data_IF_782176275278
#
_entry.id   IF_782176275278
#
_cell.length_a   1.000
_cell.length_b   1.000
_cell.length_c   1.000
_cell.angle_alpha   90.00
_cell.angle_beta   90.00
_cell.angle_gamma   90.00
#
_symmetry.space_group_name_H-M   'P 1'
#
loop_
_entity.id
_entity.type
_entity.pdbx_description
1 polymer ?
#
# COMPACT_ATOMS: atom_id res chain seq x y z
N UNK A 1 -3.91 10.63 9.39
CA UNK A 1 -5.29 10.39 9.94
C UNK A 1 -4.75 9.15 9.24
N UNK A 2 -4.41 7.84 9.98
CA UNK A 2 -4.40 6.66 8.58
C UNK A 2 -5.43 6.30 8.60
N UNK A 3 -5.86 5.51 6.85
CA UNK A 3 -6.61 4.64 6.66
C UNK A 3 -6.15 3.76 6.51
N UNK A 4 -6.28 2.74 7.26
CA UNK A 4 -6.47 1.29 7.43
C UNK A 4 -7.20 0.70 6.40
N UNK A 5 -6.71 0.67 4.84
CA UNK A 5 -7.45 0.22 3.95
C UNK A 5 -6.62 -1.62 3.98
N UNK A 6 -7.71 -3.12 3.83
CA UNK A 6 -7.60 -3.81 3.27
C UNK A 6 -7.56 -4.12 1.56
N UNK A 7 -7.43 -4.37 0.70
CA UNK A 7 -7.58 -4.02 -0.94
C UNK A 7 -7.27 -5.96 -1.21
N UNK A 8 -8.82 -6.27 -1.70
CA UNK A 8 -8.23 -7.58 -2.75
C UNK A 8 -8.29 -7.57 -3.79
N UNK A 9 -7.35 -7.72 -4.49
CA UNK A 9 -7.21 -7.97 -6.05
C UNK A 9 -6.82 -8.78 -6.96
N UNK A 10 -6.22 -8.73 -8.10
CA UNK A 10 -6.23 -9.82 -8.67
C UNK A 10 -4.95 -9.63 -10.14
N UNK A 11 -4.30 -10.44 -10.19
CA UNK A 11 -3.33 -10.11 -10.93
C UNK A 11 -4.23 -10.24 -12.59
N UNK A 12 -3.24 -10.11 -13.43
CA UNK A 12 -3.93 -10.64 -14.93
C UNK A 12 -3.79 -12.04 -14.82
N UNK A 13 -2.88 -12.67 -14.63
CA UNK A 13 -2.67 -14.24 -14.07
C UNK A 13 -3.99 -14.75 -13.36
N UNK A 14 -4.59 -14.21 -12.64
CA UNK A 14 -5.57 -14.75 -12.21
C UNK A 14 -5.05 -14.75 -10.91
N UNK A 15 -4.11 -14.58 -10.39
CA UNK A 15 -3.78 -14.74 -8.74
C UNK A 15 -3.97 -13.67 -7.80
N UNK A 16 -4.67 -14.05 -6.84
CA UNK A 16 -5.44 -13.33 -6.28
C UNK A 16 -4.01 -12.69 -5.17
N UNK A 17 -4.01 -11.54 -4.47
CA UNK A 17 -3.74 -10.14 -4.03
C UNK A 17 -3.89 -9.65 -3.42
N UNK A 18 -3.53 -9.53 -1.99
CA UNK A 18 -4.22 -8.97 -0.92
C UNK A 18 -3.37 -7.72 -0.31
N UNK A 19 -3.66 -6.43 -0.30
CA UNK A 19 -2.80 -5.13 -0.69
C UNK A 19 -3.32 -4.55 1.07
N UNK A 20 -1.68 -3.90 1.99
CA UNK A 20 -2.23 -3.34 2.91
C UNK A 20 -1.96 -1.76 3.19
N UNK A 21 -2.57 -0.70 2.68
CA UNK A 21 -2.25 0.66 2.82
C UNK A 21 -1.81 0.77 4.23
N UNK A 22 -0.29 1.17 4.42
CA UNK A 22 0.40 1.76 5.15
C UNK A 22 0.64 3.25 5.09
N UNK A 23 1.57 3.80 4.43
CA UNK A 23 1.66 5.39 4.04
C UNK A 23 1.44 5.84 3.02
N UNK A 24 0.67 7.29 2.67
CA UNK A 24 0.29 7.71 1.42
C UNK A 24 1.77 8.67 1.10
N UNK A 25 2.25 8.19 -0.21
CA UNK A 25 3.15 8.78 -0.43
C UNK A 25 3.20 10.40 -1.31
N UNK A 26 2.45 10.01 -2.45
CA UNK A 26 1.65 10.82 -2.75
C UNK A 26 0.52 10.85 -3.78
N UNK A 27 -0.63 11.29 -4.17
CA UNK A 27 -1.95 11.34 -4.58
C UNK A 27 -2.18 10.05 -5.05
N UNK A 28 -1.39 9.61 -5.80
CA UNK A 28 -1.73 8.08 -6.50
C UNK A 28 -0.71 7.25 -5.53
N UNK A 29 0.15 7.39 -5.19
CA UNK A 29 1.39 6.65 -5.03
C UNK A 29 1.27 6.08 -2.76
N UNK A 30 1.64 4.88 -2.62
CA UNK A 30 1.42 4.61 -1.47
C UNK A 30 2.27 2.97 -0.95
N UNK A 31 2.88 3.20 -0.25
CA UNK A 31 3.79 2.11 0.69
C UNK A 31 2.56 1.15 1.09
N UNK A 32 3.07 0.14 0.65
CA UNK A 32 2.18 -0.96 1.11
C UNK A 32 2.91 -2.21 1.59
N UNK A 33 1.95 -2.83 2.37
CA UNK A 33 2.32 -4.61 2.46
C UNK A 33 1.00 -5.34 1.32
N UNK A 34 2.32 -6.19 1.20
CA UNK A 34 1.45 -6.91 0.15
C UNK A 34 1.58 -8.69 0.10
N UNK A 35 0.35 -9.43 0.56
CA UNK A 35 0.80 -10.87 0.59
C UNK A 35 0.88 -11.59 -0.41
N UNK A 36 1.79 -12.66 -0.73
CA UNK A 36 2.50 -13.45 -2.02
C UNK A 36 3.18 -12.52 -2.69
N UNK A 37 3.63 -11.13 -2.24
CA UNK A 37 4.49 -10.66 -2.52
C UNK A 37 5.46 -10.42 -3.59
N UNK A 38 6.20 -12.05 -3.68
CA UNK A 38 7.18 -12.88 -4.15
C UNK A 38 6.86 -13.41 -5.84
N UNK A 39 5.19 -13.07 -5.79
CA UNK A 39 4.71 -13.37 -7.20
C UNK A 39 4.65 -11.90 -8.04
N UNK A 40 4.35 -10.66 -7.15
CA UNK A 40 4.48 -9.23 -8.13
C UNK A 40 5.78 -8.69 -8.48
N UNK A 41 5.72 -8.89 -9.25
CA UNK A 41 7.19 -8.37 -10.07
C UNK A 41 7.33 -7.02 -10.43
N UNK A 42 8.17 -6.03 -10.90
CA UNK A 42 8.16 -4.43 -11.04
C UNK A 42 7.26 -4.14 -12.35
N UNK A 43 6.54 -3.01 -12.04
CA UNK A 43 5.49 -3.05 -13.56
C UNK A 43 4.46 -3.83 -13.63
N UNK A 44 4.13 -4.99 -12.97
CA UNK A 44 2.96 -5.65 -13.01
C UNK A 44 1.95 -4.94 -12.36
N UNK A 45 1.01 -5.03 -13.03
CA UNK A 45 -0.85 -4.69 -12.22
C UNK A 45 -1.17 -5.34 -11.21
N UNK A 46 -1.95 -4.88 -10.29
CA UNK A 46 -3.23 -5.99 -9.39
C UNK A 46 -4.46 -4.84 -9.69
N UNK A 47 -5.55 -5.54 -10.69
CA UNK A 47 -6.76 -5.28 -10.37
C UNK A 47 -7.69 -5.39 -9.10
N UNK A 48 -8.76 -4.47 -8.83
CA UNK A 48 -8.95 -4.10 -7.65
C UNK A 48 -10.99 -3.76 -8.59
N UNK A 49 -12.18 -4.59 -7.64
CA UNK A 49 -13.42 -4.17 -8.07
C UNK A 49 -13.41 -3.82 -9.66
N UNK A 50 -13.40 -5.26 -10.30
CA UNK A 50 -13.38 -5.80 -11.69
C UNK A 50 -13.26 -4.06 -12.65
N UNK A 51 -11.95 -3.66 -11.89
CA UNK A 51 -10.99 -2.77 -12.88
C UNK A 51 -11.32 -1.34 -12.70
N UNK A 52 -12.28 -1.04 -11.53
CA UNK A 52 -12.51 0.25 -10.83
C UNK A 52 -10.77 1.10 -10.15
N UNK A 53 -9.70 -0.11 -9.74
CA UNK A 53 -8.79 0.60 -9.40
C UNK A 53 -7.57 -0.70 -9.59
N UNK A 54 -6.75 0.09 -10.19
CA UNK A 54 -5.33 -0.40 -10.49
C UNK A 54 -4.31 -0.06 -9.50
N UNK A 55 -3.21 -1.29 -9.11
CA UNK A 55 -1.70 -0.87 -8.65
C UNK A 55 -1.16 -1.81 -9.11
N UNK A 56 -0.13 -0.32 -9.86
CA UNK A 56 1.18 -1.40 -10.54
C UNK A 56 2.13 -1.18 -9.30
N UNK A 57 3.28 -2.07 -9.58
CA UNK A 57 4.55 -1.69 -8.49
C UNK A 57 5.68 -1.29 -9.20
N UNK A 58 5.72 -0.13 -8.29
CA UNK A 58 6.98 0.86 -8.94
C UNK A 58 8.29 0.13 -7.96
N UNK A 59 8.16 -0.01 -6.82
CA UNK A 59 9.79 -0.43 -6.20
C UNK A 59 9.20 -1.26 -5.25
N UNK A 60 10.32 -2.04 -4.99
CA UNK A 60 10.47 -2.97 -3.74
C UNK A 60 11.66 -2.55 -2.74
N UNK A 61 11.05 -2.28 -1.51
CA UNK A 61 11.68 -2.09 -0.59
C UNK A 61 12.67 -3.13 0.36
N UNK A 62 13.88 -2.33 0.44
CA UNK A 62 14.61 -3.13 1.09
C UNK A 62 13.90 -4.15 3.00
N UNK A 63 13.15 -3.37 3.04
CA UNK A 63 12.12 -3.95 4.51
C UNK A 63 10.95 -5.13 3.76
N UNK A 64 10.90 -4.89 2.40
CA UNK A 64 9.91 -5.95 1.96
C UNK A 64 8.84 -5.49 1.80
N UNK A 65 8.49 -4.25 2.05
CA UNK A 65 7.04 -3.19 1.15
C UNK A 65 7.16 -2.82 -0.54
N UNK A 66 6.10 -2.51 -0.28
CA UNK A 66 5.99 -2.25 -1.70
C UNK A 66 5.42 -0.96 -2.26
N UNK A 67 6.03 -0.20 -3.16
CA UNK A 67 5.15 0.71 -3.49
C UNK A 67 4.55 1.21 -4.54
N UNK A 68 3.54 0.87 -4.42
CA UNK A 68 2.49 1.12 -5.30
C UNK A 68 2.00 2.53 -6.15
N UNK A 69 1.49 2.33 -7.20
CA UNK A 69 1.34 3.63 -7.86
C UNK A 69 -0.57 3.25 -8.25
N UNK A 70 -1.44 3.83 -7.74
CA UNK A 70 -2.80 3.42 -8.42
C UNK A 70 -3.11 4.40 -9.51
N UNK A 71 -3.69 3.49 -10.36
CA UNK A 71 -4.99 4.13 -11.23
C UNK A 71 -6.48 3.96 -11.36
N UNK A 72 -7.00 4.84 -10.81
CA UNK A 72 -8.41 5.31 -11.13
C UNK A 72 -8.63 6.25 -11.45
N UNK A 73 -10.04 6.24 -11.41
CA UNK A 73 -11.03 7.45 -11.97
C UNK A 73 -11.76 7.92 -10.97
N UNK A 74 -11.99 9.28 -10.31
CA UNK A 74 -12.73 10.16 -9.03
C UNK A 74 -11.64 10.33 -8.06
N UNK A 75 -12.53 9.94 -6.91
CA UNK A 75 -11.61 10.04 -6.13
C UNK A 75 -11.17 9.15 -4.72
N UNK A 76 -10.14 8.53 -5.32
CA UNK A 76 -9.24 7.70 -4.29
C UNK A 76 -10.27 7.00 -2.97
N UNK A 77 -10.34 8.24 -2.39
CA UNK A 77 -10.80 7.82 -0.65
C UNK A 77 -12.12 6.93 -0.89
N UNK A 78 -13.13 7.72 -1.58
CA UNK A 78 -14.46 7.04 -2.31
C UNK A 78 -14.05 5.71 -2.16
N UNK A 79 -13.34 5.44 -3.84
CA UNK A 79 -13.23 4.05 -3.82
C UNK A 79 -12.58 3.44 -3.24
N UNK A 80 -11.55 3.74 -1.96
CA UNK A 80 -11.03 2.78 -0.92
C UNK A 80 -12.64 2.12 -0.01
N UNK A 81 -13.22 3.44 0.22
CA UNK A 81 -14.58 3.26 1.39
C UNK A 81 -15.36 2.39 0.36
N UNK A 82 -15.67 2.07 -0.68
CA UNK A 82 -16.11 1.13 -1.34
C UNK A 82 -15.48 -0.14 -1.27
N UNK A 83 -14.14 -0.02 -1.87
CA UNK A 83 -13.41 -1.35 -1.88
C UNK A 83 -13.04 -1.94 -1.09
N UNK A 84 -12.76 -1.15 0.55
CA UNK A 84 -11.89 -1.37 1.44
C UNK A 84 -12.85 -1.93 2.23
N UNK A 85 -12.39 -3.53 2.78
CA UNK A 85 -12.41 -3.71 3.75
C UNK A 85 -12.06 -3.39 5.35
N UNK A 86 -12.76 -3.34 5.85
CA UNK A 86 -12.66 -2.88 7.53
C UNK A 86 -12.73 -4.11 8.33
N UNK A 87 -11.84 -4.19 9.88
CA UNK A 87 -10.29 -3.81 9.67
C UNK A 87 -9.33 -4.71 9.81
N UNK A 88 -8.07 -4.23 10.07
CA UNK A 88 -6.77 -5.31 10.26
C UNK A 88 -7.14 -6.56 11.17
N UNK A 89 -6.65 -7.36 10.91
CA UNK A 89 -6.57 -8.47 12.29
C UNK A 89 -5.44 -8.25 13.64
N UNK A 90 -6.37 -8.11 15.03
CA UNK A 90 -5.33 -7.26 16.13
C UNK A 90 -3.91 -8.30 16.13
N UNK A 91 -3.59 -8.83 15.48
CA UNK A 91 -2.51 -9.11 15.59
C UNK A 91 -1.23 -9.31 14.62
N UNK A 92 -1.21 -8.05 14.29
CA UNK A 92 0.48 -7.11 13.68
C UNK A 92 1.75 -7.13 15.17
N UNK A 93 0.97 -7.94 16.38
CA UNK A 93 1.99 -8.22 18.04
C UNK A 93 2.31 -9.85 17.63
N UNK A 94 2.19 -10.33 16.81
CA UNK A 94 2.93 -12.08 17.05
C UNK A 94 3.48 -12.41 15.97
N UNK A 95 4.85 -12.56 16.27
CA UNK A 95 6.02 -13.02 15.36
C UNK A 95 5.97 -13.10 14.59
N UNK A 96 6.98 -11.64 14.26
CA UNK A 96 8.44 -11.27 13.72
C UNK A 96 9.31 -12.45 14.60
N UNK A 97 9.65 -13.87 14.81
CA UNK A 97 10.87 -14.74 15.05
C UNK A 97 11.74 -14.16 14.44
N UNK A 98 12.30 -12.88 13.53
CA UNK A 98 13.28 -12.69 12.56
C UNK A 98 13.69 -11.38 13.41
N UNK A 99 14.56 -10.81 14.38
CA UNK A 99 14.14 -10.26 15.55
C UNK A 99 15.12 -9.01 15.00
N UNK A 100 15.38 -8.79 13.55
CA UNK A 100 16.33 -7.45 13.56
C UNK A 100 15.62 -6.90 11.79
N UNK A 101 14.99 -5.81 12.27
CA UNK A 101 14.10 -4.80 11.62
C UNK A 101 12.63 -4.63 11.33
N UNK A 102 12.54 -3.43 12.04
CA UNK A 102 11.15 -2.68 12.06
C UNK A 102 11.30 -1.82 13.24
N UNK A 103 12.16 -1.65 14.22
CA UNK A 103 12.04 -1.39 15.42
C UNK A 103 13.24 -0.15 15.66
N UNK A 104 12.23 1.09 14.54
CA UNK A 104 13.66 2.47 14.93
C UNK A 104 12.81 3.35 14.28
N UNK A 105 11.74 3.47 13.51
CA UNK A 105 11.29 4.27 12.16
C UNK A 105 9.65 4.63 12.86
N UNK A 106 9.34 5.27 14.17
CA UNK A 106 7.75 6.05 14.12
C UNK A 106 7.71 6.52 15.50
N UNK A 107 9.19 7.03 16.47
CA UNK A 107 9.08 7.75 17.44
C UNK A 107 9.80 9.31 16.88
N UNK A 108 9.28 10.41 17.07
CA UNK A 108 9.66 11.80 17.34
C UNK A 108 9.68 12.37 15.60
N UNK A 109 9.16 13.58 15.86
CA UNK A 109 9.34 14.70 14.87
C UNK A 109 8.55 14.75 13.56
N UNK A 110 7.41 15.44 13.68
CA UNK A 110 7.05 16.48 14.09
C UNK A 110 7.79 18.00 13.09
N UNK A 111 7.29 18.36 12.48
CA UNK A 111 7.36 19.82 11.78
C UNK A 111 7.70 19.67 10.37
N UNK A 112 6.62 20.18 9.77
CA UNK A 112 6.68 21.30 8.49
C UNK A 112 6.94 20.83 7.55
N UNK A 113 6.08 21.34 6.25
CA UNK A 113 5.68 22.15 5.38
C UNK A 113 7.30 22.00 4.27
N UNK A 114 7.08 22.18 3.26
CA UNK A 114 7.09 23.15 1.97
C UNK A 114 7.09 22.41 0.88
N UNK A 115 6.10 22.39 -0.32
CA UNK A 115 5.92 21.92 -1.79
C UNK A 115 7.23 23.37 -2.43
N UNK A 116 8.24 23.05 -3.11
CA UNK A 116 8.37 24.28 -3.86
C UNK A 116 7.79 24.50 -5.09
N UNK A 117 6.90 25.62 -5.44
CA UNK A 117 6.51 26.03 -6.82
C UNK A 117 7.67 26.85 -7.26
N UNK A 118 7.52 26.96 -8.47
CA UNK A 118 8.56 27.97 -9.02
C UNK A 118 7.86 29.58 -9.13
N UNK A 119 9.07 30.65 -8.71
CA UNK A 119 8.84 32.06 -9.46
C UNK A 119 10.07 32.57 -9.85
#
# INVERSE_FOLDING_TARGET
>A
KVIPARLIGKKESGAVMEVFLLKRLKLNRWECLVRHAKKLKLEQTIVFGDGKLKAILKEIKDDGNRILEFIFDGIFEEIIDELGQMPLPPYITEKLEDRDRYQTVYAEKGESVAAPTAG
#
